data_IF_868896788807
#
_entry.id   IF_868896788807
#
_cell.length_a   1.000
_cell.length_b   1.000
_cell.length_c   1.000
_cell.angle_alpha   90.00
_cell.angle_beta   90.00
_cell.angle_gamma   90.00
#
_symmetry.space_group_name_H-M   'P 1'
#
loop_
_entity.id
_entity.type
_entity.pdbx_description
1 polymer ?
#
# COMPACT_ATOMS: atom_id res chain seq x y z
N UNK A 1 -9.30 -13.35 -27.71
CA UNK A 1 -8.03 -12.30 -26.44
C UNK A 1 -8.01 -13.45 -25.86
N UNK A 2 -6.22 -13.17 -25.36
CA UNK A 2 -5.06 -13.31 -24.67
C UNK A 2 -5.58 -14.29 -23.66
N UNK A 3 -6.94 -14.35 -23.33
CA UNK A 3 -7.76 -15.34 -22.22
C UNK A 3 -8.17 -16.15 -22.51
N UNK A 4 -9.08 -16.07 -23.53
CA UNK A 4 -9.35 -17.34 -24.60
C UNK A 4 -8.51 -18.02 -25.16
N UNK A 5 -7.22 -17.46 -25.55
CA UNK A 5 -6.12 -18.56 -25.96
C UNK A 5 -6.11 -19.63 -25.14
N UNK A 6 -5.96 -19.34 -23.73
CA UNK A 6 -5.52 -20.13 -22.95
C UNK A 6 -6.51 -20.97 -21.97
N UNK A 7 -7.65 -20.26 -21.97
CA UNK A 7 -8.94 -20.47 -21.61
C UNK A 7 -9.81 -20.87 -22.82
N UNK A 8 -10.18 -21.50 -23.24
CA UNK A 8 -11.55 -21.48 -24.30
C UNK A 8 -12.85 -21.74 -23.69
N UNK A 9 -13.70 -20.87 -24.04
CA UNK A 9 -14.93 -20.65 -23.51
C UNK A 9 -14.87 -19.77 -22.27
N UNK A 10 -13.88 -18.80 -21.84
CA UNK A 10 -13.81 -18.54 -21.38
C UNK A 10 -15.13 -17.05 -21.40
N UNK A 11 -14.67 -16.61 -22.11
CA UNK A 11 -15.80 -15.28 -22.83
C UNK A 11 -17.87 -15.93 -22.54
N UNK A 12 -17.61 -17.12 -22.82
CA UNK A 12 -19.06 -17.23 -22.63
C UNK A 12 -19.67 -17.61 -21.18
N UNK A 13 -18.58 -17.77 -20.11
CA UNK A 13 -19.35 -17.53 -18.29
C UNK A 13 -18.75 -16.25 -18.29
N UNK A 14 -18.85 -15.37 -19.14
CA UNK A 14 -18.46 -13.91 -18.18
C UNK A 14 -19.88 -13.50 -17.96
N UNK A 15 -20.53 -13.11 -16.79
CA UNK A 15 -21.64 -12.50 -16.87
C UNK A 15 -21.40 -11.24 -16.70
N UNK A 16 -20.73 -10.51 -16.15
CA UNK A 16 -20.77 -8.94 -15.99
C UNK A 16 -19.11 -9.07 -16.00
N UNK A 17 -18.56 -7.53 -16.62
CA UNK A 17 -16.96 -7.07 -16.28
C UNK A 17 -17.15 -5.24 -16.31
N UNK A 18 -16.66 -5.38 -15.41
CA UNK A 18 -15.97 -3.62 -14.65
C UNK A 18 -14.71 -3.70 -15.27
N UNK A 19 -14.44 -2.39 -15.88
CA UNK A 19 -12.82 -1.56 -15.59
C UNK A 19 -12.83 -1.04 -15.31
N UNK A 20 -11.82 -0.37 -14.15
CA UNK A 20 -11.14 0.82 -13.71
C UNK A 20 -9.80 1.11 -14.26
N UNK A 21 -9.62 2.09 -14.55
CA UNK A 21 -8.53 2.59 -14.99
C UNK A 21 -7.49 3.05 -14.15
N UNK A 22 -6.40 3.37 -14.48
CA UNK A 22 -5.52 3.95 -13.54
C UNK A 22 -5.86 5.45 -13.56
N UNK A 23 -6.36 5.96 -14.09
CA UNK A 23 -7.09 7.48 -13.88
C UNK A 23 -8.32 7.47 -13.06
N UNK A 24 -9.34 6.71 -13.43
CA UNK A 24 -10.16 5.95 -12.17
C UNK A 24 -9.55 5.71 -10.39
N UNK A 25 -8.67 5.05 -10.38
CA UNK A 25 -8.23 4.63 -9.25
C UNK A 25 -7.30 5.84 -8.66
N UNK A 26 -6.66 7.16 -9.71
CA UNK A 26 -6.07 8.01 -9.49
C UNK A 26 -7.23 8.86 -8.97
N UNK A 27 -8.79 9.15 -9.46
CA UNK A 27 -9.88 9.94 -8.82
C UNK A 27 -10.28 9.21 -7.81
N UNK A 28 -10.42 7.97 -7.38
CA UNK A 28 -10.64 7.24 -6.50
C UNK A 28 -10.16 7.59 -5.00
N UNK A 29 -9.05 7.40 -5.25
CA UNK A 29 -8.12 7.62 -4.07
C UNK A 29 -6.71 8.78 -4.17
N UNK A 30 -7.04 10.23 -3.50
CA UNK A 30 -5.89 11.01 -4.08
C UNK A 30 -4.15 10.15 -3.72
N UNK A 31 -4.18 9.30 -2.55
CA UNK A 31 -3.00 8.61 -2.39
C UNK A 31 -2.61 7.47 -3.66
N UNK A 32 -3.29 6.85 -4.83
CA UNK A 32 -2.78 6.26 -5.69
C UNK A 32 -2.53 7.47 -7.27
N UNK A 33 -1.40 7.93 -6.93
CA UNK A 33 -0.93 8.86 -8.36
C UNK A 33 -0.75 7.77 -9.38
N UNK A 34 -0.78 8.50 -10.49
CA UNK A 34 -1.44 8.19 -11.50
C UNK A 34 -1.53 6.56 -11.47
N UNK A 35 -2.55 6.26 -10.48
CA UNK A 35 -3.38 4.94 -10.21
C UNK A 35 -2.42 4.04 -9.66
N UNK A 36 -1.15 4.14 -9.52
CA UNK A 36 -0.25 3.08 -8.28
C UNK A 36 -0.46 2.70 -6.93
N UNK A 37 -1.28 2.04 -6.74
CA UNK A 37 -1.96 1.42 -5.56
C UNK A 37 -0.53 0.67 -4.43
N UNK A 38 0.80 1.24 -5.35
CA UNK A 38 1.18 0.96 -3.87
C UNK A 38 2.11 2.01 -3.19
N UNK A 39 1.56 3.21 -3.97
CA UNK A 39 1.71 4.60 -3.58
C UNK A 39 3.30 5.03 -3.09
N UNK A 40 3.73 4.73 -4.24
CA UNK A 40 5.13 4.53 -5.28
C UNK A 40 5.85 3.61 -4.88
N UNK A 41 7.32 4.11 -5.99
CA UNK A 41 8.06 2.55 -6.30
C UNK A 41 8.69 1.82 -5.14
N UNK A 42 8.05 0.73 -5.10
CA UNK A 42 8.91 -0.54 -4.25
C UNK A 42 10.35 -0.68 -4.46
N UNK A 43 11.06 -0.20 -4.92
CA UNK A 43 12.90 -0.37 -5.23
C UNK A 43 13.69 0.46 -4.68
N UNK A 44 14.81 -0.23 -4.57
CA UNK A 44 16.07 1.19 -4.11
C UNK A 44 16.26 1.78 -2.61
N UNK A 45 16.38 2.49 -2.42
CA UNK A 45 16.17 3.43 -0.95
C UNK A 45 14.81 3.36 -0.79
N UNK A 46 13.91 3.44 -1.80
CA UNK A 46 12.27 4.19 -1.11
C UNK A 46 12.11 2.57 -0.53
N UNK A 47 12.52 1.49 -0.84
CA UNK A 47 12.59 0.23 0.22
C UNK A 47 12.36 0.57 1.97
N UNK A 48 13.78 1.55 1.65
CA UNK A 48 14.20 1.56 3.50
C UNK A 48 12.98 3.09 3.80
N UNK A 49 13.48 3.83 2.87
CA UNK A 49 13.36 5.35 3.27
C UNK A 49 11.81 6.05 3.02
N UNK A 50 10.70 5.26 2.84
CA UNK A 50 9.27 5.77 3.01
C UNK A 50 8.50 5.58 4.51
N UNK A 51 7.52 6.42 4.07
CA UNK A 51 7.25 7.72 3.40
C UNK A 51 7.82 8.67 3.52
N UNK A 52 9.41 8.47 4.89
CA UNK A 52 10.36 9.89 4.79
C UNK A 52 11.26 9.20 5.64
N UNK A 53 12.85 9.80 5.24
CA UNK A 53 13.97 10.14 5.39
C UNK A 53 14.13 9.52 7.24
N UNK A 54 13.67 8.73 7.88
CA UNK A 54 13.98 8.80 9.21
C UNK A 54 13.99 6.85 9.76
N UNK A 55 14.78 6.83 10.91
CA UNK A 55 14.96 6.60 11.54
C UNK A 55 14.03 5.33 12.41
N UNK A 56 12.53 6.05 12.31
CA UNK A 56 11.56 5.75 13.19
C UNK A 56 10.30 6.12 12.13
N UNK A 57 10.41 5.30 10.82
CA UNK A 57 9.11 5.33 9.83
C UNK A 57 7.68 5.24 10.40
N UNK A 58 7.39 4.29 11.58
CA UNK A 58 5.77 4.02 11.89
C UNK A 58 5.51 5.41 12.46
N UNK A 59 6.26 6.74 13.48
CA UNK A 59 5.69 7.73 14.41
C UNK A 59 5.29 8.87 13.38
N UNK A 60 4.24 9.75 13.39
CA UNK A 60 4.23 11.06 13.07
C UNK A 60 4.83 12.32 13.86
N UNK A 61 4.89 13.33 13.58
CA UNK A 61 5.45 14.62 14.61
C UNK A 61 4.46 14.75 15.61
N UNK A 62 3.07 14.07 15.52
CA UNK A 62 2.07 14.04 16.69
C UNK A 62 2.46 13.23 17.16
N UNK A 63 2.90 13.22 18.83
CA UNK A 63 3.41 12.09 19.67
C UNK A 63 2.67 10.96 19.88
N UNK A 64 1.17 10.92 19.57
CA UNK A 64 0.17 10.00 19.75
C UNK A 64 -0.31 9.20 18.44
N UNK A 65 0.01 10.08 17.27
CA UNK A 65 -0.44 9.06 15.89
C UNK A 65 0.75 8.96 15.53
N UNK A 66 0.05 7.29 15.20
CA UNK A 66 1.15 6.24 14.47
C UNK A 66 0.79 5.63 13.54
N UNK A 67 1.59 5.45 12.11
CA UNK A 67 1.70 5.37 10.48
C UNK A 67 1.74 3.67 10.40
N UNK A 68 0.37 3.04 10.30
CA UNK A 68 0.35 1.54 9.69
C UNK A 68 0.15 0.88 8.33
N UNK A 69 0.77 2.28 7.38
CA UNK A 69 -0.11 1.74 6.35
C UNK A 69 1.42 1.07 5.40
N UNK A 70 0.97 1.01 4.37
CA UNK A 70 1.83 0.16 3.27
C UNK A 70 2.94 1.50 2.71
N UNK A 71 2.74 2.39 2.89
CA UNK A 71 3.80 4.11 2.66
C UNK A 71 4.65 3.92 3.41
N UNK A 72 4.81 2.60 4.89
CA UNK A 72 5.51 2.64 5.37
C UNK A 72 6.65 1.26 5.01
N UNK A 73 8.01 0.73 5.29
CA UNK A 73 8.44 -0.64 5.02
C UNK A 73 7.61 -1.38 6.02
N UNK A 74 7.77 -2.62 5.29
CA UNK A 74 8.38 -2.90 4.13
C UNK A 74 8.22 -2.82 2.92
N UNK A 75 6.82 -1.80 2.73
CA UNK A 75 6.14 -1.27 1.68
C UNK A 75 4.51 -1.97 1.78
N UNK A 76 4.56 -2.46 0.02
CA UNK A 76 3.46 -2.83 -0.42
C UNK A 76 3.08 -3.77 -0.42
N UNK A 77 1.77 -4.40 -0.69
CA UNK A 77 1.63 -5.59 -0.95
C UNK A 77 0.78 -6.08 0.49
N UNK A 78 0.00 -7.48 0.88
CA UNK A 78 -1.09 -7.63 1.95
C UNK A 78 0.14 -9.00 3.03
N UNK A 79 0.61 -7.98 3.89
CA UNK A 79 1.51 -8.51 4.62
C UNK A 79 1.79 -8.30 5.88
N UNK A 80 0.40 -7.18 6.49
CA UNK A 80 0.21 -6.86 8.32
C UNK A 80 1.50 -6.04 8.75
N UNK A 81 3.08 -6.28 8.59
CA UNK A 81 4.11 -5.90 8.97
C UNK A 81 3.86 -4.33 9.54
N UNK A 82 3.04 -3.86 8.80
CA UNK A 82 3.28 -2.46 8.84
C UNK A 82 1.93 -1.98 9.78
N UNK A 83 1.49 -2.34 9.97
CA UNK A 83 0.47 -2.82 11.33
C UNK A 83 0.97 -3.30 13.00
N UNK A 84 1.86 -4.26 12.37
CA UNK A 84 2.83 -5.09 13.44
C UNK A 84 3.71 -3.99 14.45
N UNK A 85 4.45 -2.61 13.37
CA UNK A 85 5.58 -2.05 13.58
C UNK A 85 5.50 -1.07 14.39
N UNK A 86 3.71 -0.39 13.73
CA UNK A 86 3.01 0.54 14.20
C UNK A 86 2.60 0.60 15.33
N UNK A 87 2.07 -0.93 15.77
CA UNK A 87 1.68 -1.08 17.21
C UNK A 87 2.91 -1.34 18.00
N UNK A 88 3.81 -1.46 17.48
CA UNK A 88 5.10 -1.82 18.38
C UNK A 88 5.71 -0.76 18.97
N UNK A 89 6.00 0.65 17.52
CA UNK A 89 6.03 2.07 17.94
C UNK A 89 4.91 2.32 19.08
N UNK A 90 4.00 2.63 19.02
CA UNK A 90 3.23 3.18 19.93
C UNK A 90 3.29 2.13 21.60
N UNK A 91 3.25 0.96 21.43
CA UNK A 91 3.85 0.49 22.69
C UNK A 91 5.01 1.05 23.34
N UNK A 92 6.00 1.09 22.89
CA UNK A 92 7.45 1.55 23.35
C UNK A 92 7.17 3.29 23.60
N UNK A 93 5.85 4.26 22.88
CA UNK A 93 5.66 5.04 23.75
C UNK A 93 5.35 5.51 25.08
N UNK A 94 3.91 4.49 24.78
CA UNK A 94 3.21 4.46 26.09
C UNK A 94 4.27 3.93 26.97
N UNK A 95 4.78 2.68 27.35
CA UNK A 95 6.46 2.86 28.34
C UNK A 95 7.06 3.49 28.35
N UNK A 96 7.13 4.79 27.86
CA UNK A 96 8.09 5.90 28.15
C UNK A 96 7.32 7.24 28.73
N UNK A 97 6.37 7.09 28.93
CA UNK A 97 5.45 8.06 29.59
C UNK A 97 5.22 7.38 31.17
#
# INVERSE_FOLDING_TARGET
AQIERHAPGFGDLVLARVSTTPADLAAYNPNYVGGDIAGGASDGLQLLFRPKITARPYTTPAEDIFLCSSSTPPGAAVHGMCGHWAAKAALRHLNRR
#
